data_IF_030367854992
#
_entry.id   IF_030367854992
#
_cell.length_a   1.000
_cell.length_b   1.000
_cell.length_c   1.000
_cell.angle_alpha   90.00
_cell.angle_beta   90.00
_cell.angle_gamma   90.00
#
_symmetry.space_group_name_H-M   'P 1'
#
loop_
_entity.id
_entity.type
_entity.pdbx_description
1 polymer ?
#
# COMPACT_ATOMS: atom_id res chain seq x y z
N UNK A 1 22.03 -6.06 -8.58
CA UNK A 1 22.38 -6.76 -10.07
C UNK A 1 21.69 -6.95 -11.23
N UNK A 2 20.59 -6.53 -11.31
CA UNK A 2 20.15 -5.83 -13.34
C UNK A 2 20.89 -4.98 -13.34
N UNK A 3 20.29 -3.82 -12.92
CA UNK A 3 21.29 -2.02 -12.98
C UNK A 3 22.79 -2.64 -13.19
N UNK A 4 23.02 -2.86 -12.04
CA UNK A 4 24.73 -2.91 -11.85
C UNK A 4 25.14 -3.80 -12.89
N UNK A 5 24.73 -5.04 -13.57
CA UNK A 5 24.88 -5.62 -14.58
C UNK A 5 25.13 -4.56 -16.14
N UNK A 6 23.95 -3.99 -16.30
CA UNK A 6 24.14 -3.16 -17.42
C UNK A 6 24.56 -2.22 -17.58
N UNK A 7 24.88 -0.95 -16.70
CA UNK A 7 25.87 0.15 -16.30
C UNK A 7 27.54 -0.50 -16.33
N UNK A 8 27.68 -1.87 -16.20
CA UNK A 8 28.62 -2.29 -16.91
C UNK A 8 28.89 -3.45 -17.23
N UNK A 9 28.14 -3.49 -18.41
CA UNK A 9 28.58 -4.27 -19.29
C UNK A 9 29.67 -4.31 -20.10
N UNK A 10 30.37 -3.79 -20.55
CA UNK A 10 31.42 -3.80 -21.28
C UNK A 10 32.82 -4.05 -20.26
N UNK A 11 32.28 -3.49 -19.21
CA UNK A 11 33.74 -4.50 -17.96
C UNK A 11 33.50 -5.86 -17.53
N UNK A 12 32.26 -6.51 -17.48
CA UNK A 12 31.32 -7.65 -17.48
C UNK A 12 32.04 -8.76 -18.77
N UNK A 13 32.04 -7.64 -19.92
CA UNK A 13 32.17 -8.87 -21.18
C UNK A 13 33.62 -8.78 -21.85
N UNK A 14 34.46 -7.99 -20.88
CA UNK A 14 36.20 -7.82 -21.12
C UNK A 14 36.37 -8.71 -20.08
N UNK A 15 35.82 -9.12 -19.02
CA UNK A 15 36.41 -9.40 -17.90
C UNK A 15 36.05 -11.97 -18.66
N UNK A 16 34.82 -11.65 -19.41
CA UNK A 16 34.28 -12.84 -19.92
C UNK A 16 33.55 -13.24 -18.46
N UNK A 17 32.94 -13.12 -17.80
CA UNK A 17 32.13 -13.01 -16.66
C UNK A 17 30.69 -12.76 -16.81
N UNK A 18 29.88 -12.85 -18.07
CA UNK A 18 28.98 -12.90 -17.99
C UNK A 18 27.96 -14.11 -17.65
N UNK A 19 28.53 -14.81 -17.81
CA UNK A 19 27.83 -16.24 -17.23
C UNK A 19 27.73 -16.35 -15.36
N UNK A 20 28.39 -16.11 -14.86
CA UNK A 20 28.34 -15.77 -13.44
C UNK A 20 27.62 -14.70 -12.94
N UNK A 21 27.05 -13.36 -13.76
CA UNK A 21 26.09 -12.56 -13.77
C UNK A 21 25.01 -13.08 -14.01
N UNK A 22 24.70 -13.97 -15.03
CA UNK A 22 23.73 -14.15 -15.77
C UNK A 22 22.80 -15.94 -14.47
N UNK A 23 23.90 -16.35 -14.13
CA UNK A 23 23.49 -17.11 -13.14
C UNK A 23 23.01 -16.81 -11.50
N UNK A 24 23.46 -15.63 -11.66
CA UNK A 24 23.12 -15.04 -9.67
C UNK A 24 21.82 -14.27 -10.10
N UNK A 25 21.46 -13.38 -11.24
CA UNK A 25 20.17 -12.86 -11.61
C UNK A 25 19.37 -14.07 -11.90
N UNK A 26 19.18 -15.63 -12.54
CA UNK A 26 18.83 -16.47 -12.36
C UNK A 26 17.83 -16.95 -11.36
N UNK A 27 19.14 -17.21 -10.66
CA UNK A 27 18.80 -17.39 -9.04
C UNK A 27 17.99 -16.71 -8.34
N UNK A 28 18.15 -15.31 -8.15
CA UNK A 28 17.71 -14.18 -7.79
C UNK A 28 16.01 -14.15 -8.20
N UNK A 29 15.94 -14.23 -9.43
CA UNK A 29 14.81 -14.47 -10.46
C UNK A 29 14.01 -15.97 -9.84
N UNK A 30 14.65 -16.47 -10.01
CA UNK A 30 13.79 -17.66 -9.22
C UNK A 30 13.07 -18.10 -7.91
N UNK A 31 14.20 -17.10 -7.00
CA UNK A 31 13.55 -16.92 -5.75
C UNK A 31 12.17 -16.27 -5.39
N UNK A 32 12.55 -15.03 -6.58
CA UNK A 32 11.55 -13.71 -6.20
C UNK A 32 10.01 -14.35 -6.67
N UNK A 33 10.10 -15.37 -8.10
CA UNK A 33 8.74 -16.05 -8.49
C UNK A 33 8.55 -16.85 -7.36
N UNK A 34 8.80 -17.45 -6.24
CA UNK A 34 8.56 -18.86 -5.50
C UNK A 34 8.15 -17.67 -4.39
N UNK A 35 8.98 -16.53 -4.21
CA UNK A 35 8.50 -16.02 -2.70
C UNK A 35 6.89 -15.53 -3.53
N UNK A 36 6.61 -14.64 -4.82
CA UNK A 36 5.85 -14.15 -4.91
C UNK A 36 4.09 -14.96 -5.13
N UNK A 37 4.26 -16.30 -6.13
CA UNK A 37 3.64 -17.16 -5.48
C UNK A 37 2.78 -17.65 -4.12
N UNK A 38 3.84 -17.87 -3.51
CA UNK A 38 3.79 -17.84 -1.80
C UNK A 38 2.51 -16.43 -1.26
N UNK A 39 3.56 -15.41 -1.74
CA UNK A 39 2.34 -14.15 -1.69
C UNK A 39 0.60 -14.21 -1.80
N UNK A 40 1.04 -14.23 -2.96
CA UNK A 40 -0.38 -14.51 -3.93
C UNK A 40 -1.20 -15.75 -3.57
N UNK A 41 -0.82 -16.87 -2.88
CA UNK A 41 -2.33 -17.40 -2.35
C UNK A 41 -2.41 -16.72 -0.76
N UNK A 42 -1.64 -16.27 -0.10
CA UNK A 42 -2.36 -15.55 0.69
C UNK A 42 -3.19 -14.31 0.35
N UNK A 43 -2.53 -13.75 -0.71
CA UNK A 43 -3.90 -12.51 -0.83
C UNK A 43 -5.08 -12.78 -1.37
N UNK A 44 -4.81 -14.09 -2.02
CA UNK A 44 -6.23 -14.82 -2.55
C UNK A 44 -6.90 -14.85 -1.22
N UNK A 45 -6.13 -15.78 -0.39
CA UNK A 45 -7.44 -16.20 0.40
C UNK A 45 -7.56 -15.09 2.13
N UNK A 46 -6.88 -14.03 1.60
CA UNK A 46 -7.12 -12.48 2.59
C UNK A 46 -8.21 -12.26 1.31
N UNK A 47 -8.55 -11.90 0.07
CA UNK A 47 -9.36 -11.47 -0.81
C UNK A 47 -10.70 -11.91 -0.37
N UNK A 48 -10.71 -13.49 -0.57
CA UNK A 48 -11.82 -13.85 -0.61
C UNK A 48 -13.01 -14.22 0.68
N UNK A 49 -11.66 -13.73 2.48
CA UNK A 49 -12.21 -13.97 3.27
C UNK A 49 -13.24 -12.81 3.47
N UNK A 50 -12.37 -11.34 3.03
CA UNK A 50 -13.03 -10.20 3.34
C UNK A 50 -14.13 -9.94 2.21
N UNK A 51 -14.23 -10.45 1.07
CA UNK A 51 -15.37 -10.21 0.02
C UNK A 51 -16.79 -11.34 0.80
N UNK A 52 -16.40 -12.43 1.40
CA UNK A 52 -17.40 -13.21 1.76
C UNK A 52 -17.79 -12.76 3.32
N UNK A 53 -17.11 -11.81 4.13
CA UNK A 53 -17.47 -11.19 5.67
C UNK A 53 -18.40 -10.15 4.72
N UNK A 54 -17.95 -9.18 3.75
CA UNK A 54 -19.15 -7.94 3.63
C UNK A 54 -20.17 -8.86 2.86
N UNK A 55 -20.64 -9.74 2.62
CA UNK A 55 -22.04 -10.12 2.40
C UNK A 55 -22.47 -11.16 3.36
N UNK A 56 -22.10 -11.14 4.16
CA UNK A 56 -22.45 -11.98 5.58
C UNK A 56 -22.67 -10.81 6.35
N UNK A 57 -22.26 -9.73 6.61
CA UNK A 57 -22.71 -8.54 7.32
C UNK A 57 -23.66 -8.01 6.41
N UNK A 58 -23.81 -7.98 5.35
CA UNK A 58 -25.06 -7.14 4.46
C UNK A 58 -26.18 -8.37 4.88
N UNK A 59 -26.55 -9.86 4.92
CA UNK A 59 -27.36 -10.46 5.18
C UNK A 59 -28.24 -10.32 6.58
N UNK A 60 -27.07 -10.13 7.75
CA UNK A 60 -27.25 -9.87 9.10
C UNK A 60 -27.92 -8.86 8.91
N UNK A 61 -27.39 -7.48 8.19
CA UNK A 61 -28.18 -6.39 8.34
C UNK A 61 -29.59 -6.10 7.63
N UNK A 62 -29.19 -6.77 7.06
CA UNK A 62 -31.21 -7.36 6.53
C UNK A 62 -31.63 -8.13 7.27
N UNK A 63 -31.71 -9.38 7.75
CA UNK A 63 -32.11 -10.07 8.76
C UNK A 63 -32.54 -9.53 9.73
N UNK A 64 -32.00 -8.44 10.46
CA UNK A 64 -31.76 -7.56 11.56
C UNK A 64 -33.35 -6.34 11.16
N UNK A 65 -32.98 -6.02 9.96
CA UNK A 65 -34.13 -5.08 9.23
C UNK A 65 -34.89 -5.65 9.34
N UNK A 66 -35.58 -6.33 8.69
CA UNK A 66 -36.49 -7.21 8.39
C UNK A 66 -37.67 -7.48 9.59
N UNK A 67 -36.48 -7.85 10.87
CA UNK A 67 -37.52 -8.06 12.42
C UNK A 67 -37.89 -6.98 13.19
N UNK A 68 -37.12 -5.85 12.59
CA UNK A 68 -37.60 -4.03 13.04
C UNK A 68 -38.34 -4.11 12.27
N UNK A 69 -38.81 -4.47 10.96
CA UNK A 69 -40.02 -3.98 10.29
C UNK A 69 -41.44 -4.55 10.79
N UNK A 70 -41.11 -5.83 11.09
CA UNK A 70 -42.40 -6.63 12.21
C UNK A 70 -42.57 -6.13 13.16
N UNK A 71 -41.33 -5.63 14.34
CA UNK A 71 -41.40 -5.34 15.42
C UNK A 71 -41.86 -4.06 16.08
N UNK A 72 -41.81 -3.03 14.60
CA UNK A 72 -41.56 -1.02 15.19
C UNK A 72 -42.46 -0.75 14.53
N UNK A 73 -43.03 -1.56 13.74
CA UNK A 73 -44.34 -1.14 12.78
C UNK A 73 -43.57 -0.19 11.70
N UNK A 74 -42.15 0.70 11.74
CA UNK A 74 -41.28 0.82 10.83
C UNK A 74 -41.58 0.79 9.48
N UNK A 75 -42.27 1.39 8.74
CA UNK A 75 -42.40 1.96 6.94
C UNK A 75 -40.96 1.36 6.57
N UNK A 76 -41.13 -0.12 5.30
CA UNK A 76 -40.32 -0.35 4.81
C UNK A 76 -38.80 0.53 3.98
N UNK A 77 -39.85 1.68 3.68
CA UNK A 77 -38.83 2.97 2.81
C UNK A 77 -37.78 3.13 3.85
N UNK A 78 -38.25 3.55 5.08
CA UNK A 78 -36.96 4.14 5.76
C UNK A 78 -35.73 3.16 6.24
N UNK A 79 -36.33 2.05 6.21
CA UNK A 79 -35.45 0.79 7.05
C UNK A 79 -34.26 0.77 5.75
N UNK A 80 -34.70 0.71 4.44
CA UNK A 80 -34.28 0.55 3.37
C UNK A 80 -33.15 1.70 3.25
N UNK A 81 -33.69 3.00 3.34
CA UNK A 81 -33.12 4.20 3.11
C UNK A 81 -31.76 4.66 4.23
N UNK A 82 -32.16 4.06 5.53
CA UNK A 82 -30.89 3.80 6.05
C UNK A 82 -29.77 3.02 5.63
N UNK A 83 -30.00 2.12 5.60
CA UNK A 83 -29.61 0.78 5.29
C UNK A 83 -28.56 1.32 4.01
N UNK A 84 -29.04 1.95 3.07
CA UNK A 84 -28.62 2.03 1.81
C UNK A 84 -27.78 3.66 2.09
N UNK A 85 -28.15 4.25 2.98
CA UNK A 85 -27.40 5.57 3.55
C UNK A 85 -25.97 4.94 4.18
N UNK A 86 -26.38 4.08 5.03
CA UNK A 86 -24.81 3.23 6.06
C UNK A 86 -24.08 2.73 5.17
N UNK A 87 -25.16 2.00 4.20
CA UNK A 87 -23.70 1.48 2.76
C UNK A 87 -22.52 2.39 2.22
N UNK A 88 -23.68 3.82 1.94
CA UNK A 88 -22.71 4.36 0.78
C UNK A 88 -22.08 5.16 1.58
N UNK A 89 -22.08 5.74 2.89
CA UNK A 89 -21.58 6.48 3.36
C UNK A 89 -20.49 5.37 4.89
N UNK A 90 -20.00 4.09 4.62
CA UNK A 90 -19.27 3.22 5.07
C UNK A 90 -18.23 3.53 4.07
N UNK A 91 -18.33 3.01 2.33
CA UNK A 91 -17.88 3.49 1.12
C UNK A 91 -16.72 4.18 1.37
N UNK A 92 -17.44 5.46 1.54
CA UNK A 92 -17.22 6.80 1.45
C UNK A 92 -16.23 7.10 2.47
N UNK A 93 -15.97 6.41 3.77
CA UNK A 93 -15.01 6.86 4.48
C UNK A 93 -13.80 5.76 4.24
N UNK A 94 -14.44 4.28 3.64
CA UNK A 94 -13.07 3.12 3.50
C UNK A 94 -12.28 4.30 2.76
N UNK A 95 -13.08 4.53 1.27
CA UNK A 95 -12.15 5.10 0.12
C UNK A 95 -11.25 6.15 0.77
N UNK A 96 -11.58 7.10 2.01
CA UNK A 96 -11.04 7.77 2.79
C UNK A 96 -9.68 7.54 3.28
N UNK A 97 -10.04 6.53 3.91
CA UNK A 97 -8.89 6.00 4.59
C UNK A 97 -7.66 5.84 3.82
N UNK A 98 -7.94 5.03 2.81
CA UNK A 98 -7.06 4.79 1.48
C UNK A 98 -6.12 5.74 1.42
N UNK A 99 -6.06 6.92 1.65
CA UNK A 99 -5.54 8.28 1.27
C UNK A 99 -4.66 8.57 2.40
N UNK A 100 -4.80 7.77 3.85
CA UNK A 100 -4.08 7.90 5.38
C UNK A 100 -2.62 8.22 4.95
N UNK A 101 -2.41 7.13 4.27
CA UNK A 101 -0.89 6.74 4.39
C UNK A 101 0.03 7.49 3.45
N UNK A 102 -0.93 7.85 2.67
CA UNK A 102 -0.17 9.07 1.60
C UNK A 102 0.14 10.47 2.73
N UNK A 103 -0.93 10.54 3.35
CA UNK A 103 -0.45 12.09 3.96
C UNK A 103 0.43 12.16 5.09
N UNK A 104 0.53 10.70 5.74
CA UNK A 104 1.76 10.20 6.65
C UNK A 104 3.04 10.14 5.80
N UNK A 105 3.10 10.02 4.91
CA UNK A 105 3.87 9.78 3.81
C UNK A 105 4.73 11.26 3.48
N UNK A 106 3.53 12.46 2.86
CA UNK A 106 3.74 13.50 2.62
C UNK A 106 4.66 14.36 3.72
N UNK A 107 3.71 14.24 5.07
CA UNK A 107 4.27 14.78 6.36
C UNK A 107 5.82 14.30 6.71
N UNK A 108 6.35 13.38 6.31
CA UNK A 108 7.52 12.50 6.21
C UNK A 108 8.07 13.15 5.37
N UNK A 109 8.27 13.52 4.43
CA UNK A 109 8.86 13.77 2.93
C UNK A 109 9.36 15.15 3.19
N UNK A 110 8.10 16.08 3.87
CA UNK A 110 8.02 17.38 4.14
C UNK A 110 8.97 17.73 5.39
N UNK A 111 8.93 16.87 6.56
CA UNK A 111 9.96 17.16 7.55
C UNK A 111 11.43 16.52 7.05
N UNK A 112 11.85 15.81 6.04
CA UNK A 112 13.22 15.56 5.86
C UNK A 112 13.69 17.13 4.93
N UNK A 113 12.78 17.29 4.03
CA UNK A 113 13.14 18.46 2.86
C UNK A 113 13.36 19.90 4.25
N UNK A 114 12.83 19.57 5.29
CA UNK A 114 13.00 21.23 6.27
C UNK A 114 14.44 20.55 7.07
N UNK A 115 14.18 19.79 7.33
CA UNK A 115 15.42 19.03 8.06
C UNK A 115 16.89 19.58 7.22
N UNK A 116 16.87 19.32 5.87
CA UNK A 116 17.88 19.77 5.03
C UNK A 116 18.06 20.89 4.82
N UNK A 117 16.72 21.88 5.06
CA UNK A 117 17.21 22.85 4.87
C UNK A 117 17.91 23.80 5.93
N UNK A 118 16.89 23.73 7.21
CA UNK A 118 17.61 24.09 8.27
C UNK A 118 18.96 23.54 8.80
N UNK A 119 19.59 22.30 8.32
CA UNK A 119 20.79 21.93 8.52
C UNK A 119 21.83 22.74 8.27
N UNK A 120 22.41 22.81 9.69
CA UNK A 120 23.94 23.93 9.29
C UNK A 120 25.03 23.06 8.83
N UNK A 121 26.04 23.53 7.95
CA UNK A 121 26.71 22.37 7.26
C UNK A 121 27.90 22.37 8.54
N UNK A 122 28.72 21.46 8.67
CA UNK A 122 30.34 21.13 9.27
C UNK A 122 31.11 22.27 8.90
N UNK A 123 31.07 22.58 7.49
CA UNK A 123 32.28 23.13 7.32
C UNK A 123 32.25 24.57 7.20
N UNK A 124 31.08 25.85 8.05
CA UNK A 124 30.82 26.27 7.84
C UNK A 124 29.76 27.66 7.06
N UNK A 125 29.08 28.40 7.24
CA UNK A 125 28.11 29.30 6.50
C UNK A 125 28.52 30.02 5.32
N UNK A 126 27.96 29.36 4.52
CA UNK A 126 28.50 30.14 3.09
C UNK A 126 28.42 31.19 3.19
N UNK A 127 27.45 32.29 3.48
CA UNK A 127 27.33 33.36 3.92
C UNK A 127 27.72 33.96 5.08
N UNK A 128 28.47 33.61 6.06
CA UNK A 128 29.06 34.02 6.89
C UNK A 128 30.70 34.00 6.74
N UNK A 129 31.62 33.50 5.96
CA UNK A 129 32.67 33.40 5.23
C UNK A 129 33.73 32.95 6.31
N UNK A 130 33.17 32.21 8.03
CA UNK A 130 33.77 31.90 8.59
C UNK A 130 34.55 30.77 8.35
N UNK A 131 36.02 30.53 7.77
CA UNK A 131 36.54 29.94 7.92
C UNK A 131 36.77 28.60 9.04
N UNK A 132 36.77 27.47 9.25
CA UNK A 132 37.50 26.68 10.28
C UNK A 132 38.75 26.84 10.18
#
# INVERSE_FOLDING_TARGET
IAIETIENVRTIQLLTRMSMFYGRFETASKFGKRAEMRKGVFEGLNFTLSQSFTYIIVGVTYAVGIHIIYTEQKTSDSVFRTIMAMLLGSVAVMNSSSYFPEFVKARTAAGLLFSVIYRKPRTGDASVGEKA
#
